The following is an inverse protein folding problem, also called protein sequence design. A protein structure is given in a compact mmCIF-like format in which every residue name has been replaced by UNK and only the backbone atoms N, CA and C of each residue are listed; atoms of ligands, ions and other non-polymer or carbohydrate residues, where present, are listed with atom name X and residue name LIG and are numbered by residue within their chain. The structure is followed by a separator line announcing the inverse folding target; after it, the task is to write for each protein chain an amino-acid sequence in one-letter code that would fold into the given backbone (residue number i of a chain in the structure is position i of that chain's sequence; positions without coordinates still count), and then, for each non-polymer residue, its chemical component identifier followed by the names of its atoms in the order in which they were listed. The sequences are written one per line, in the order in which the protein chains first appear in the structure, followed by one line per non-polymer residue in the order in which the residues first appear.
data_IF_071467739188
#
_entry.id   IF_071467739188
#
_cell.length_a   1.000
_cell.length_b   1.000
_cell.length_c   1.000
_cell.angle_alpha   90.00
_cell.angle_beta   90.00
_cell.angle_gamma   90.00
#
_symmetry.space_group_name_H-M   'P 1'
#
loop_
_entity.id
_entity.type
_entity.pdbx_description
1 polymer ?
#
# COMPACT_ATOMS: atom_id res chain seq x y z
N UNK A 1 -19.89 -86.61 -9.63
CA UNK A 1 -21.15 -85.03 -9.42
C UNK A 1 -19.78 -83.53 -9.94
N UNK A 2 -20.30 -83.32 -10.41
CA UNK A 2 -19.95 -81.62 -11.24
C UNK A 2 -19.66 -80.70 -9.67
N UNK A 3 -18.67 -79.44 -10.33
CA UNK A 3 -17.52 -78.57 -9.51
C UNK A 3 -18.08 -77.47 -8.78
N UNK A 4 -17.29 -76.84 -8.03
CA UNK A 4 -17.11 -75.39 -8.24
C UNK A 4 -18.33 -74.35 -7.64
N UNK A 5 -18.68 -73.87 -6.66
CA UNK A 5 -18.18 -72.38 -6.35
C UNK A 5 -18.09 -71.66 -5.04
N UNK A 6 -16.59 -71.61 -5.42
CA UNK A 6 -16.19 -70.54 -4.01
C UNK A 6 -17.28 -69.24 -4.92
N UNK A 7 -17.85 -68.48 -3.81
CA UNK A 7 -18.69 -67.77 -3.63
C UNK A 7 -17.79 -65.98 -3.44
N UNK A 8 -16.87 -66.17 -4.19
CA UNK A 8 -16.16 -64.97 -4.51
C UNK A 8 -17.26 -63.65 -3.83
N UNK A 9 -16.83 -63.27 -2.92
CA UNK A 9 -17.58 -61.66 -2.73
C UNK A 9 -17.39 -61.01 -3.65
N UNK A 10 -17.66 -60.07 -4.70
CA UNK A 10 -16.57 -58.77 -5.30
C UNK A 10 -16.26 -58.13 -4.59
N UNK A 11 -14.65 -58.04 -4.66
CA UNK A 11 -13.90 -57.35 -4.75
C UNK A 11 -13.80 -55.99 -5.15
N UNK A 12 -14.77 -54.74 -4.63
CA UNK A 12 -15.29 -53.60 -5.46
C UNK A 12 -13.45 -53.05 -5.67
N UNK A 13 -13.09 -53.14 -6.43
CA UNK A 13 -11.68 -52.73 -7.30
C UNK A 13 -12.40 -51.74 -8.08
N UNK A 14 -12.25 -50.21 -7.35
CA UNK A 14 -12.52 -48.90 -7.57
C UNK A 14 -10.85 -48.16 -7.26
N UNK A 15 -10.38 -47.96 -8.04
CA UNK A 15 -9.26 -46.94 -8.00
C UNK A 15 -10.04 -45.52 -8.00
N UNK A 16 -9.04 -45.14 -6.62
CA UNK A 16 -9.43 -43.79 -6.11
C UNK A 16 -10.79 -42.53 -6.63
N UNK A 17 -11.31 -42.09 -5.07
CA UNK A 17 -11.32 -40.75 -4.52
C UNK A 17 -10.95 -40.60 -3.15
N UNK A 18 -10.01 -41.28 -2.36
CA UNK A 18 -9.90 -41.04 -1.18
C UNK A 18 -9.20 -39.91 -0.89
N UNK A 19 -8.58 -39.07 -2.46
CA UNK A 19 -7.76 -37.71 -2.32
C UNK A 19 -8.68 -36.43 -2.21
N UNK A 20 -10.04 -36.51 -2.42
CA UNK A 20 -11.19 -35.72 -2.26
C UNK A 20 -11.23 -35.29 -1.30
N UNK A 21 -11.44 -36.37 0.25
CA UNK A 21 -12.24 -35.70 1.01
C UNK A 21 -11.17 -34.97 1.71
N UNK A 22 -9.76 -34.61 2.07
CA UNK A 22 -9.14 -33.49 2.40
C UNK A 22 -9.00 -32.33 2.00
N UNK A 23 -10.10 -31.88 0.75
CA UNK A 23 -10.33 -30.92 0.13
C UNK A 23 -11.37 -30.31 0.86
N UNK A 24 -12.52 -31.14 1.62
CA UNK A 24 -13.53 -30.90 2.29
C UNK A 24 -13.96 -31.05 3.38
N UNK A 25 -12.76 -30.50 4.01
CA UNK A 25 -12.71 -29.67 5.57
C UNK A 25 -12.96 -28.32 4.73
N UNK A 26 -14.26 -27.65 5.38
CA UNK A 26 -13.93 -26.02 5.16
C UNK A 26 -13.53 -25.53 6.40
N UNK A 27 -12.07 -25.10 6.38
CA UNK A 27 -11.76 -24.16 7.07
C UNK A 27 -12.12 -22.82 6.81
N UNK A 28 -13.78 -22.67 6.71
CA UNK A 28 -14.73 -22.23 6.64
C UNK A 28 -15.02 -21.84 8.61
N UNK A 29 -13.39 -21.43 8.82
CA UNK A 29 -14.36 -20.49 10.50
C UNK A 29 -15.00 -19.88 10.49
N UNK A 30 -16.92 -19.98 10.51
CA UNK A 30 -17.54 -19.15 10.58
C UNK A 30 -17.17 -18.29 11.60
N UNK A 31 -16.75 -17.32 11.27
CA UNK A 31 -16.29 -16.03 12.23
C UNK A 31 -17.31 -15.69 12.78
N UNK A 32 -17.86 -15.72 13.73
CA UNK A 32 -18.51 -14.42 14.24
C UNK A 32 -18.23 -12.99 13.94
N UNK A 33 -19.52 -12.22 13.39
CA UNK A 33 -18.95 -10.78 13.19
C UNK A 33 -18.12 -10.50 14.30
N UNK A 34 -18.05 -10.77 15.69
CA UNK A 34 -17.62 -10.28 16.93
C UNK A 34 -15.94 -10.49 16.33
N UNK A 35 -15.13 -11.78 16.37
CA UNK A 35 -14.92 -11.95 15.93
C UNK A 35 -13.22 -11.67 14.76
N UNK A 36 -14.23 -11.07 13.74
CA UNK A 36 -14.13 -10.31 12.83
C UNK A 36 -13.55 -8.79 13.13
N UNK A 37 -14.86 -8.32 13.81
CA UNK A 37 -14.44 -6.66 14.22
C UNK A 37 -13.27 -6.97 15.36
N UNK A 38 -13.17 -8.11 15.93
CA UNK A 38 -11.48 -8.84 16.82
C UNK A 38 -10.74 -8.75 16.10
N UNK A 39 -10.43 -9.19 14.77
CA UNK A 39 -9.31 -8.83 13.79
C UNK A 39 -8.97 -7.44 12.66
N UNK A 40 -10.21 -6.92 12.75
CA UNK A 40 -10.42 -5.49 12.05
C UNK A 40 -9.07 -4.88 13.23
N UNK A 41 -9.69 -4.74 14.59
CA UNK A 41 -8.78 -4.24 15.88
C UNK A 41 -7.75 -4.49 15.73
N UNK A 42 -7.33 -5.74 15.37
CA UNK A 42 -5.62 -5.85 15.86
C UNK A 42 -4.71 -5.23 14.73
N UNK A 43 -5.46 -5.64 13.34
CA UNK A 43 -4.51 -5.43 12.04
C UNK A 43 -4.76 -4.00 11.87
N UNK A 44 -5.62 -3.35 12.80
CA UNK A 44 -5.37 -1.73 12.48
C UNK A 44 -4.16 -1.10 13.83
N UNK A 45 -3.70 -2.32 14.71
CA UNK A 45 -2.89 -2.00 15.68
C UNK A 45 -1.50 -1.99 15.21
N UNK A 46 -1.77 -3.21 14.73
CA UNK A 46 0.05 -3.53 13.79
C UNK A 46 0.03 -2.58 12.34
N UNK A 47 -0.80 -2.03 11.62
CA UNK A 47 -0.80 -1.11 10.53
C UNK A 47 -0.42 -0.22 11.64
N UNK A 48 -1.12 0.45 12.49
CA UNK A 48 -0.61 1.64 13.56
C UNK A 48 0.77 1.71 14.03
N UNK A 49 1.20 0.72 14.19
CA UNK A 49 2.76 0.63 14.69
C UNK A 49 3.39 0.74 13.36
N UNK A 50 3.44 -0.42 12.45
CA UNK A 50 4.25 -0.24 11.11
C UNK A 50 4.17 1.28 10.60
N UNK A 51 3.49 1.33 10.68
CA UNK A 51 3.58 3.34 9.76
C UNK A 51 4.28 3.62 11.51
N UNK A 52 3.81 3.85 12.16
CA UNK A 52 4.85 4.45 13.73
C UNK A 52 6.04 4.66 13.03
N UNK A 53 6.78 3.38 13.07
CA UNK A 53 7.98 3.35 12.84
C UNK A 53 8.37 2.87 11.67
N UNK A 54 7.50 3.43 10.59
CA UNK A 54 8.23 3.97 8.84
C UNK A 54 8.43 5.91 9.73
N UNK A 55 7.08 6.03 10.04
CA UNK A 55 7.60 7.65 10.29
C UNK A 55 8.67 8.01 11.05
N UNK A 56 9.18 7.39 11.69
CA UNK A 56 9.69 7.56 12.78
C UNK A 56 11.57 7.04 11.62
N UNK A 57 11.66 6.20 11.26
CA UNK A 57 12.40 6.15 10.18
C UNK A 57 12.22 7.31 9.34
N UNK A 58 11.37 7.56 8.30
CA UNK A 58 11.80 8.92 7.44
C UNK A 58 11.74 10.02 8.43
N UNK A 59 11.96 10.57 9.34
CA UNK A 59 11.92 11.59 10.27
C UNK A 59 13.62 11.43 10.74
N UNK A 60 14.26 10.34 10.51
CA UNK A 60 15.58 10.71 10.58
C UNK A 60 16.07 10.88 9.52
N UNK A 61 15.94 10.78 8.47
CA UNK A 61 16.48 10.82 6.87
C UNK A 61 15.43 11.55 6.14
N UNK A 62 14.73 13.21 6.78
CA UNK A 62 14.18 13.69 6.28
C UNK A 62 14.88 14.65 5.24
N UNK A 63 15.70 15.54 6.10
CA UNK A 63 16.87 16.04 5.51
C UNK A 63 16.99 15.54 3.73
N UNK A 64 17.35 14.29 3.48
CA UNK A 64 17.33 13.59 2.08
C UNK A 64 16.36 13.41 1.51
N UNK A 65 15.20 13.18 1.81
CA UNK A 65 13.80 13.11 1.37
C UNK A 65 13.38 14.86 0.65
N UNK A 66 13.77 15.74 1.69
CA UNK A 66 13.67 17.15 1.63
C UNK A 66 14.19 17.32 0.17
N UNK A 67 15.55 17.19 0.39
CA UNK A 67 16.70 17.53 -1.07
C UNK A 67 16.38 16.57 -2.45
N UNK A 68 15.93 15.60 -2.12
CA UNK A 68 14.97 14.98 -3.29
C UNK A 68 13.46 15.86 -4.22
N UNK A 69 12.62 15.95 -3.42
CA UNK A 69 11.87 16.92 -3.52
C UNK A 69 11.94 18.31 -3.65
N UNK A 70 13.26 18.96 -3.69
CA UNK A 70 13.92 19.91 -4.24
C UNK A 70 14.42 20.37 -5.80
N UNK A 71 14.60 19.02 -5.99
CA UNK A 71 15.53 18.45 -7.37
C UNK A 71 14.54 19.21 -8.39
N UNK A 72 13.34 19.46 -8.47
CA UNK A 72 12.46 19.30 -9.45
C UNK A 72 11.85 20.77 -9.75
N UNK A 73 12.55 21.66 -8.59
CA UNK A 73 12.48 23.16 -8.31
C UNK A 73 13.64 24.02 -8.53
N UNK A 74 15.20 23.26 -9.09
CA UNK A 74 16.12 24.16 -9.67
C UNK A 74 16.49 25.27 -10.54
N UNK A 75 15.84 26.25 -9.25
CA UNK A 75 16.26 27.67 -9.88
C UNK A 75 15.07 28.64 -8.83
N UNK A 76 13.98 27.87 -8.11
CA UNK A 76 13.54 29.00 -7.01
C UNK A 76 14.36 29.38 -6.20
N UNK A 77 14.00 30.43 -5.65
CA UNK A 77 14.93 31.17 -4.60
C UNK A 77 13.26 30.39 -3.31
N UNK A 78 13.80 29.85 -2.40
CA UNK A 78 12.81 29.96 -1.40
C UNK A 78 12.80 30.62 0.05
N UNK A 79 12.10 31.12 0.02
CA UNK A 79 12.12 32.20 1.57
C UNK A 79 11.36 31.28 2.29
N UNK A 80 12.33 31.27 3.74
CA UNK A 80 11.58 31.01 4.97
C UNK A 80 10.38 32.10 5.82
N UNK A 81 9.52 32.08 5.64
CA UNK A 81 8.27 33.55 6.31
C UNK A 81 8.47 33.43 7.95
N UNK A 82 8.80 31.82 8.66
CA UNK A 82 9.09 31.46 10.19
C UNK A 82 9.94 31.00 9.91
N UNK A 83 10.72 31.03 11.50
CA UNK A 83 11.99 29.97 11.99
C UNK A 83 11.21 28.45 12.08
N UNK A 84 9.92 28.73 12.28
CA UNK A 84 9.30 27.17 12.56
C UNK A 84 8.56 26.43 11.27
N UNK A 85 8.69 27.03 10.38
CA UNK A 85 8.10 26.37 8.87
C UNK A 85 9.03 24.92 8.55
N UNK A 86 10.19 25.17 8.45
CA UNK A 86 11.10 24.02 8.36
C UNK A 86 10.39 22.69 8.88
N UNK A 87 10.58 22.76 10.41
CA UNK A 87 9.95 21.76 10.84
C UNK A 87 8.93 20.81 10.97
N UNK A 88 7.75 22.18 10.50
CA UNK A 88 6.51 21.59 10.18
C UNK A 88 6.25 20.89 8.81
N UNK A 89 7.18 21.46 8.16
CA UNK A 89 7.33 21.07 6.68
C UNK A 89 7.87 19.29 6.67
N UNK A 90 8.94 19.46 7.55
CA UNK A 90 10.07 18.44 7.73
C UNK A 90 9.01 17.06 8.31
N UNK A 91 8.00 17.39 9.66
CA UNK A 91 6.90 16.54 9.86
C UNK A 91 6.00 16.34 8.89
N UNK A 92 5.08 17.06 7.97
CA UNK A 92 4.55 16.35 6.93
C UNK A 92 5.25 15.47 6.19
N UNK A 93 6.87 16.37 5.48
CA UNK A 93 7.09 15.29 4.66
C UNK A 93 7.40 13.95 5.03
N UNK A 94 8.06 13.84 6.55
CA UNK A 94 8.17 12.94 7.15
C UNK A 94 6.64 11.75 7.31
N UNK A 95 5.86 12.27 7.42
CA UNK A 95 4.45 11.41 8.17
C UNK A 95 3.94 10.66 6.28
N UNK A 96 3.88 11.74 5.48
CA UNK A 96 3.39 11.24 3.79
C UNK A 96 4.34 10.45 3.52
N UNK A 97 5.81 10.49 3.79
CA UNK A 97 7.03 9.49 3.34
C UNK A 97 6.60 7.85 3.82
N UNK A 98 6.44 7.99 5.18
CA UNK A 98 6.42 7.12 6.41
C UNK A 98 4.70 6.30 5.91
N UNK A 99 3.77 6.89 5.36
CA UNK A 99 2.87 6.38 4.59
C UNK A 99 3.20 5.24 3.71
N UNK A 100 4.05 6.10 2.47
CA UNK A 100 4.52 5.38 1.45
C UNK A 100 5.42 4.51 1.98
N UNK A 101 5.93 4.45 2.12
CA UNK A 101 7.15 3.17 2.80
C UNK A 101 6.24 1.93 3.40
N UNK A 102 5.27 2.14 4.66
CA UNK A 102 4.10 1.28 5.18
C UNK A 102 3.16 0.69 3.89
N UNK A 103 2.74 1.72 3.13
CA UNK A 103 1.69 1.16 2.05
C UNK A 103 1.49 -0.07 1.64
N UNK A 104 3.17 -0.62 1.92
CA UNK A 104 3.12 -2.32 1.45
C UNK A 104 2.38 -2.98 2.53
N UNK A 105 2.89 -3.01 3.64
CA UNK A 105 2.35 -3.75 4.76
C UNK A 105 1.10 -3.21 4.93
N UNK A 106 0.72 -2.20 5.08
CA UNK A 106 -0.85 -1.61 5.40
C UNK A 106 -2.00 -2.10 4.07
N UNK A 107 -1.60 -2.38 2.95
CA UNK A 107 -2.15 -3.06 1.98
C UNK A 107 -2.43 -4.73 2.22
N UNK A 108 -0.88 -5.31 2.49
CA UNK A 108 -0.88 -6.57 3.11
C UNK A 108 -2.19 -7.20 4.35
N UNK A 109 -2.07 -5.65 5.91
CA UNK A 109 -2.80 -6.43 6.52
C UNK A 109 -4.08 -5.95 6.36
N UNK A 110 -4.88 -4.68 5.29
CA UNK A 110 -5.58 -4.65 4.41
C UNK A 110 -6.81 -6.20 4.36
N UNK A 111 -5.87 -6.61 3.23
CA UNK A 111 -6.54 -8.07 2.72
C UNK A 111 -6.76 -9.13 3.48
N UNK A 112 -5.09 -9.59 4.36
CA UNK A 112 -5.76 -10.29 5.48
C UNK A 112 -6.79 -10.36 6.39
N UNK A 113 -7.31 -8.99 6.30
CA UNK A 113 -8.83 -8.70 7.32
C UNK A 113 -9.50 -9.34 5.93
N UNK A 114 -9.63 -8.77 4.61
CA UNK A 114 -10.55 -9.47 3.73
C UNK A 114 -10.75 -10.93 3.59
N UNK A 115 -9.66 -11.66 3.62
CA UNK A 115 -9.15 -12.77 3.22
C UNK A 115 -10.26 -13.76 3.75
N UNK A 116 -10.79 -13.77 5.25
CA UNK A 116 -11.78 -14.78 5.96
C UNK A 116 -12.98 -14.64 5.02
N UNK A 117 -13.57 -13.36 4.54
CA UNK A 117 -14.63 -12.98 3.58
C UNK A 117 -14.29 -14.19 2.02
N UNK A 118 -13.76 -14.47 1.79
CA UNK A 118 -13.59 -14.87 0.00
C UNK A 118 -13.51 -16.31 0.10
N UNK A 119 -13.92 -16.77 -0.85
CA UNK A 119 -14.02 -18.18 -1.14
C UNK A 119 -12.69 -18.59 -1.76
N UNK A 120 -12.11 -19.67 -2.07
CA UNK A 120 -10.85 -20.44 -1.81
C UNK A 120 -10.22 -20.17 -3.74
N UNK A 121 -11.28 -19.89 -4.67
CA UNK A 121 -10.83 -19.78 -5.84
C UNK A 121 -10.52 -17.87 -6.32
N UNK A 122 -11.27 -17.19 -5.38
CA UNK A 122 -11.23 -15.68 -5.31
C UNK A 122 -9.42 -15.44 -4.56
N UNK A 123 -9.24 -16.13 -3.53
CA UNK A 123 -7.87 -16.21 -2.78
C UNK A 123 -6.64 -16.24 -3.58
N UNK A 124 -6.63 -16.62 -4.68
CA UNK A 124 -5.99 -17.52 -5.66
C UNK A 124 -5.41 -15.71 -6.30
N UNK A 125 -6.45 -14.74 -6.70
CA UNK A 125 -6.67 -13.78 -7.68
C UNK A 125 -6.06 -12.23 -6.67
N UNK A 126 -6.43 -12.60 -5.22
CA UNK A 126 -5.95 -11.56 -4.31
C UNK A 126 -4.60 -11.12 -4.92
N UNK A 127 -3.91 -12.04 -4.72
CA UNK A 127 -2.33 -12.73 -4.94
C UNK A 127 -1.67 -11.65 -5.71
N UNK A 128 -1.58 -11.28 -7.26
CA UNK A 128 -1.73 -10.68 -7.88
C UNK A 128 -2.29 -9.31 -7.94
N UNK A 129 -3.22 -9.22 -7.71
CA UNK A 129 -3.99 -7.86 -7.59
C UNK A 129 -3.16 -6.91 -6.63
N UNK A 130 -2.70 -7.52 -5.52
CA UNK A 130 -1.44 -6.81 -4.46
C UNK A 130 -0.46 -6.27 -4.97
N UNK A 131 -0.08 -7.04 -5.69
CA UNK A 131 1.25 -7.02 -6.71
C UNK A 131 0.95 -5.80 -7.72
N UNK A 132 0.01 -5.66 -8.24
CA UNK A 132 -0.01 -4.99 -9.12
C UNK A 132 -0.53 -3.64 -8.35
N UNK A 133 -1.48 -3.39 -7.18
CA UNK A 133 -1.81 -2.52 -6.74
C UNK A 133 -0.51 -2.07 -6.47
N UNK A 134 0.48 -2.78 -5.42
CA UNK A 134 1.69 -1.75 -4.88
C UNK A 134 2.62 -1.37 -6.26
N UNK A 135 2.69 -1.93 -7.06
CA UNK A 135 3.22 -1.66 -8.23
C UNK A 135 2.79 -0.29 -8.83
N UNK A 136 1.36 -0.49 -9.02
CA UNK A 136 0.73 0.60 -9.46
C UNK A 136 0.47 2.37 -8.89
N UNK A 137 0.35 2.07 -7.39
CA UNK A 137 1.19 2.94 -6.35
C UNK A 137 2.71 3.67 -6.43
N UNK A 138 3.13 2.71 -6.53
CA UNK A 138 4.84 3.29 -6.94
C UNK A 138 5.42 3.54 -8.22
N UNK A 139 4.32 3.60 -9.25
CA UNK A 139 4.59 3.74 -10.98
C UNK A 139 3.58 5.18 -10.58
N UNK A 140 2.60 5.47 -9.80
CA UNK A 140 1.46 6.72 -10.12
C UNK A 140 2.69 7.93 -9.28
N UNK A 141 3.41 7.13 -8.06
CA UNK A 141 4.10 8.16 -6.93
C UNK A 141 5.24 8.52 -8.41
N UNK A 142 6.10 7.64 -8.68
CA UNK A 142 6.98 8.33 -9.92
C UNK A 142 6.53 9.52 -11.07
N UNK A 143 5.33 8.71 -11.43
CA UNK A 143 4.76 9.68 -12.72
C UNK A 143 4.15 11.27 -11.90
N UNK A 144 3.41 10.89 -10.73
CA UNK A 144 3.49 12.32 -10.30
C UNK A 144 4.74 13.41 -9.71
N UNK A 145 5.77 12.72 -9.59
CA UNK A 145 7.06 13.08 -9.00
C UNK A 145 7.68 13.74 -10.64
N UNK A 146 7.99 12.54 -11.21
CA UNK A 146 8.69 13.44 -12.92
C UNK A 146 7.87 13.83 -13.78
N UNK A 147 6.58 13.74 -13.63
CA UNK A 147 5.75 14.31 -15.20
C UNK A 147 4.89 15.84 -14.36
N UNK A 148 4.30 15.26 -13.12
CA UNK A 148 3.12 16.48 -12.59
C UNK A 148 3.72 17.54 -11.90
N UNK A 149 4.96 17.12 -11.47
CA UNK A 149 5.41 18.51 -10.21
C UNK A 149 6.22 19.47 -11.04
N UNK A 150 7.35 19.00 -12.00
CA UNK A 150 7.47 20.42 -13.11
C UNK A 150 7.05 20.55 -14.39
N UNK A 151 5.97 19.93 -14.69
CA UNK A 151 4.53 20.55 -15.48
C UNK A 151 3.78 21.42 -14.75
N UNK A 152 3.67 21.62 -13.53
CA UNK A 152 2.71 22.01 -12.82
C UNK A 152 3.36 23.60 -12.49
N UNK A 153 5.07 23.35 -12.02
CA UNK A 153 6.15 24.03 -11.69
C UNK A 153 6.35 25.29 -12.81
N UNK A 154 6.87 24.59 -14.15
CA UNK A 154 6.55 25.38 -15.41
C UNK A 154 5.67 26.17 -15.91
N UNK A 155 4.34 25.73 -15.71
CA UNK A 155 3.45 26.28 -15.91
C UNK A 155 3.40 27.47 -15.15
N UNK A 156 3.54 27.22 -13.24
CA UNK A 156 3.11 28.73 -12.65
C UNK A 156 4.48 29.66 -13.17
N UNK A 157 5.50 28.90 -13.23
CA UNK A 157 6.69 30.22 -13.79
C UNK A 157 6.45 30.79 -14.59
N UNK A 158 5.98 30.07 -16.17
CA UNK A 158 5.20 30.78 -17.00
C UNK A 158 4.72 31.54 -16.86
N UNK A 159 3.82 31.17 -16.53
CA UNK A 159 2.60 32.54 -15.83
C UNK A 159 2.25 33.68 -15.24
N UNK A 160 3.99 33.35 -14.19
CA UNK A 160 3.83 34.35 -13.27
C UNK A 160 5.38 35.44 -13.85
N UNK A 161 5.79 35.01 -14.78
CA UNK A 161 7.39 35.65 -15.33
C UNK A 161 6.97 37.03 -15.97
N UNK A 162 6.16 37.80 -16.22
CA UNK A 162 5.85 38.91 -16.18
C UNK A 162 5.60 39.82 -15.53
N UNK A 163 4.96 39.25 -14.58
CA UNK A 163 4.40 40.14 -13.48
C UNK A 163 5.02 40.22 -11.91
N UNK A 164 5.65 39.41 -11.88
CA UNK A 164 5.95 39.38 -10.38
C UNK A 164 7.31 37.98 -10.55
N UNK A 165 8.33 38.58 -9.21
CA UNK A 165 9.38 38.15 -9.17
C UNK A 165 9.09 36.85 -8.31
N UNK A 166 9.94 35.41 -8.42
CA UNK A 166 9.18 34.20 -8.31
C UNK A 166 9.92 33.90 -6.69
N UNK A 167 9.39 34.48 -5.87
CA UNK A 167 9.81 33.70 -4.13
C UNK A 167 8.65 32.93 -3.57
N UNK A 168 9.00 31.78 -3.59
CA UNK A 168 8.09 30.94 -2.82
C UNK A 168 8.10 30.89 -1.55
N UNK A 169 7.25 30.65 -0.92
CA UNK A 169 6.99 29.68 0.28
C UNK A 169 7.49 28.43 0.39
N UNK A 170 8.43 27.84 1.13
CA UNK A 170 8.78 26.22 1.44
C UNK A 170 7.36 25.76 2.05
N UNK A 171 6.79 26.11 2.94
CA UNK A 171 5.84 25.92 3.21
C UNK A 171 4.38 25.50 2.29
N UNK A 172 4.47 26.25 1.30
CA UNK A 172 3.38 26.13 0.20
C UNK A 172 3.36 25.13 -1.00
N UNK A 173 5.14 24.99 -1.20
CA UNK A 173 6.01 24.80 -1.94
C UNK A 173 5.75 22.99 -1.79
N UNK A 174 6.53 22.44 -0.18
CA UNK A 174 6.13 21.54 -0.25
C UNK A 174 4.48 21.02 0.14
N UNK A 175 3.41 21.72 0.59
CA UNK A 175 2.17 21.42 0.57
C UNK A 175 1.71 21.00 -0.50
N UNK A 176 1.67 21.85 -1.75
CA UNK A 176 1.76 21.44 -3.23
C UNK A 176 2.10 20.21 -3.58
N UNK A 177 3.60 19.92 -3.28
CA UNK A 177 3.83 18.64 -3.62
C UNK A 177 3.75 17.66 -3.61
N UNK A 178 3.16 17.90 -1.86
CA UNK A 178 2.75 16.64 -1.22
C UNK A 178 1.05 16.18 -1.72
N UNK A 179 0.43 17.31 -2.14
CA UNK A 179 -1.16 17.33 -2.28
C UNK A 179 -0.70 16.70 -3.73
N UNK A 180 -0.44 16.91 -4.41
CA UNK A 180 0.05 16.39 -6.42
C UNK A 180 0.64 14.59 -5.90
N UNK A 181 1.27 14.06 -5.37
CA UNK A 181 2.19 13.06 -4.92
C UNK A 181 0.70 12.58 -4.59
N UNK A 182 -0.38 12.47 -3.82
CA UNK A 182 -1.28 11.62 -2.60
C UNK A 182 -2.52 12.35 -2.79
N UNK A 183 -3.07 12.83 -3.96
CA UNK A 183 -4.31 13.75 -4.39
C UNK A 183 -4.74 12.43 -5.28
#
# INVERSE_FOLDING_TARGET
MTPSEVEILPQPNSEEPEKDYLDEIPNDVEMSLFDHLEELRQRIFYSLIAVLLSVIGCFVVVKTIVQLLEVPAQGVKFLQLAPGEYFFVSLKVAGYSGIVVASPFILYQIILFVLPGLTRRERRVIGPVILGSSVLFFVGLAFAYIALIPAALKFFVSYGADVVEQLWSIDKYFEFVLLLMFS
#
